data_IF_977143423563
#
_entry.id   IF_977143423563
#
_cell.length_a   1.000
_cell.length_b   1.000
_cell.length_c   1.000
_cell.angle_alpha   90.00
_cell.angle_beta   90.00
_cell.angle_gamma   90.00
#
_symmetry.space_group_name_H-M   'P 1'
#
loop_
_entity.id
_entity.type
_entity.pdbx_description
1 polymer ?
#
# COMPACT_ATOMS: atom_id res chain seq x y z
N UNK A 1 -1.31 -2.66 -17.04
CA UNK A 1 -1.00 -2.52 -15.74
C UNK A 1 0.62 -2.92 -15.26
N UNK A 2 0.78 -2.41 -14.34
CA UNK A 2 2.39 -2.26 -13.28
C UNK A 2 2.07 -3.27 -12.51
N UNK A 3 2.57 -4.31 -12.20
CA UNK A 3 2.46 -5.52 -10.61
C UNK A 3 3.99 -5.16 -10.12
N UNK A 4 3.87 -4.88 -8.49
CA UNK A 4 4.57 -4.36 -8.15
C UNK A 4 4.45 -5.34 -6.75
N UNK A 5 5.30 -6.38 -6.81
CA UNK A 5 5.44 -7.30 -6.20
C UNK A 5 6.02 -6.89 -4.86
N UNK A 6 6.03 -7.29 -3.63
CA UNK A 6 7.03 -6.73 -2.37
C UNK A 6 6.78 -7.87 -1.43
N UNK A 7 7.82 -8.45 -0.95
CA UNK A 7 8.12 -9.55 0.10
C UNK A 7 8.81 -8.66 1.24
N UNK A 8 8.08 -9.03 2.62
CA UNK A 8 8.64 -8.49 3.60
C UNK A 8 9.53 -9.21 3.85
N UNK A 9 11.09 -8.52 4.30
CA UNK A 9 11.93 -9.02 4.27
C UNK A 9 12.46 -9.48 6.02
N UNK A 10 11.95 -9.55 6.67
CA UNK A 10 12.82 -9.56 8.56
C UNK A 10 12.04 -10.07 9.41
N UNK A 11 11.77 -10.56 10.51
CA UNK A 11 10.58 -11.29 11.33
C UNK A 11 10.28 -9.89 12.39
N UNK A 12 11.14 -9.39 12.93
CA UNK A 12 11.32 -8.39 14.41
C UNK A 12 10.87 -7.02 14.16
N UNK A 13 11.10 -6.15 13.34
CA UNK A 13 10.13 -5.05 13.02
C UNK A 13 9.12 -4.88 11.67
N UNK A 14 7.95 -4.76 11.96
CA UNK A 14 7.06 -4.43 10.58
C UNK A 14 7.46 -3.60 9.62
N UNK A 15 8.24 -4.15 8.51
CA UNK A 15 8.75 -2.68 7.72
C UNK A 15 7.68 -2.10 6.72
N UNK A 16 7.26 -1.00 7.25
CA UNK A 16 6.23 -0.01 7.39
C UNK A 16 6.82 1.41 6.82
N UNK A 17 6.58 2.01 5.55
CA UNK A 17 7.18 3.53 5.24
C UNK A 17 6.71 4.56 6.72
N UNK A 18 7.32 5.34 7.53
CA UNK A 18 6.77 6.03 8.06
C UNK A 18 5.83 7.38 7.49
N UNK A 19 6.63 7.43 6.09
CA UNK A 19 6.06 8.82 5.34
C UNK A 19 4.91 8.02 4.44
N UNK A 20 3.92 8.62 4.39
CA UNK A 20 2.30 8.33 3.20
C UNK A 20 2.85 9.01 2.07
N UNK A 21 2.56 7.69 1.18
CA UNK A 21 2.64 8.49 -0.38
C UNK A 21 1.43 8.85 -0.76
N UNK A 22 1.80 9.65 -1.82
CA UNK A 22 0.40 9.81 -2.47
C UNK A 22 0.40 9.73 -3.65
N UNK A 23 -0.33 8.57 -4.17
CA UNK A 23 0.02 8.43 -5.77
C UNK A 23 -1.19 8.67 -6.61
N UNK A 24 -1.06 9.45 -7.86
CA UNK A 24 -1.78 10.27 -8.62
C UNK A 24 -2.80 9.02 -9.33
N UNK A 25 -2.79 7.72 -9.13
CA UNK A 25 -3.46 6.52 -9.41
C UNK A 25 -4.11 5.81 -8.86
N UNK A 26 -4.94 5.34 -8.80
CA UNK A 26 -5.91 4.00 -8.16
C UNK A 26 -4.72 2.70 -7.90
N UNK A 27 -4.54 1.90 -6.75
CA UNK A 27 -3.91 1.19 -6.69
C UNK A 27 -4.93 0.11 -6.04
N UNK A 28 -4.48 -1.26 -6.56
CA UNK A 28 -5.07 -2.61 -6.16
C UNK A 28 -4.27 -3.64 -5.62
N UNK A 29 -4.72 -3.82 -4.15
CA UNK A 29 -3.84 -4.47 -2.43
C UNK A 29 -4.71 -5.58 -2.85
N UNK A 30 -3.97 -6.95 -2.87
CA UNK A 30 -3.80 -8.19 -2.95
C UNK A 30 -3.40 -9.26 -1.82
N UNK A 31 -3.87 -9.42 -0.71
CA UNK A 31 -2.78 -10.07 -0.02
C UNK A 31 -2.79 -11.72 -0.05
N UNK A 32 -1.80 -12.34 -0.79
CA UNK A 32 -1.51 -13.47 -1.01
C UNK A 32 -1.28 -14.47 0.29
N UNK A 33 -0.63 -13.98 1.44
CA UNK A 33 0.10 -14.48 2.02
C UNK A 33 -0.08 -13.56 3.47
N UNK A 34 -0.50 -13.97 4.37
CA UNK A 34 -0.77 -12.85 5.60
C UNK A 34 -1.46 -11.90 5.51
N UNK A 35 -1.40 -10.68 6.78
CA UNK A 35 -2.08 -9.77 6.64
C UNK A 35 -1.09 -8.92 6.88
N UNK A 36 -1.79 -7.35 6.42
CA UNK A 36 -1.47 -6.29 6.43
C UNK A 36 -1.90 -5.34 7.06
N UNK A 37 -1.14 -3.64 7.17
CA UNK A 37 -1.89 -3.04 7.52
C UNK A 37 -1.58 -1.36 6.08
N UNK A 38 -2.77 -1.41 6.07
CA UNK A 38 -2.91 0.01 5.28
C UNK A 38 -2.97 1.37 6.31
N UNK A 39 -2.15 2.25 6.82
CA UNK A 39 -2.29 3.30 6.98
C UNK A 39 -2.68 4.37 6.06
N UNK A 40 -3.69 5.05 6.09
CA UNK A 40 -4.69 6.34 5.25
C UNK A 40 -4.82 7.38 6.00
N UNK A 41 -4.51 8.62 5.21
CA UNK A 41 -5.02 9.77 6.13
C UNK A 41 -6.05 10.22 5.12
N UNK A 42 -7.04 10.48 5.98
CA UNK A 42 -8.80 10.32 5.35
C UNK A 42 -9.02 11.75 6.23
N UNK A 43 -9.74 12.87 5.76
CA UNK A 43 -9.44 14.28 5.86
C UNK A 43 -8.58 14.67 7.37
N UNK A 44 -7.86 15.06 6.88
CA UNK A 44 -6.47 14.76 7.97
C UNK A 44 -6.30 13.97 8.97
N UNK A 45 -7.18 12.95 9.17
CA UNK A 45 -7.01 12.00 10.36
C UNK A 45 -6.13 10.51 9.63
N UNK A 46 -5.09 10.07 10.53
CA UNK A 46 -4.71 8.42 10.21
C UNK A 46 -5.56 7.65 10.73
N UNK A 47 -6.05 6.72 9.57
CA UNK A 47 -7.07 5.59 10.06
C UNK A 47 -6.11 4.29 9.43
N UNK A 48 -6.35 3.66 9.61
CA UNK A 48 -5.96 2.11 9.80
C UNK A 48 -6.53 1.17 9.52
N UNK A 49 -6.65 0.85 8.04
CA UNK A 49 -7.23 -0.57 7.89
C UNK A 49 -6.38 -1.57 7.17
N UNK A 50 -6.75 -3.07 7.83
CA UNK A 50 -6.57 -4.10 8.03
C UNK A 50 -6.54 -4.63 6.83
N UNK A 51 -5.90 -5.18 5.70
CA UNK A 51 -6.25 -6.11 4.27
C UNK A 51 -5.72 -7.84 5.07
N UNK A 52 -6.95 -8.27 5.34
CA UNK A 52 -6.24 -10.21 5.84
C UNK A 52 -5.88 -10.78 4.32
N UNK A 53 -5.06 -11.80 4.62
CA UNK A 53 -4.76 -12.74 3.38
C UNK A 53 -6.09 -13.25 2.61
N UNK A 54 -6.09 -13.13 1.56
CA UNK A 54 -7.39 -13.20 0.59
C UNK A 54 -7.93 -12.32 0.31
N UNK A 55 -8.08 -11.10 0.89
CA UNK A 55 -8.61 -9.88 0.72
C UNK A 55 -7.88 -8.88 -0.65
N UNK A 56 -8.99 -8.47 -1.11
CA UNK A 56 -8.71 -7.51 -1.79
C UNK A 56 -9.50 -6.02 -1.55
N UNK A 57 -8.15 -4.86 -1.85
CA UNK A 57 -8.69 -3.55 -1.49
C UNK A 57 -8.15 -2.89 -2.45
N UNK A 58 -9.39 -1.77 -2.63
CA UNK A 58 -9.37 -1.09 -3.98
C UNK A 58 -8.61 0.44 -3.41
N UNK A 59 -7.84 0.85 -3.07
CA UNK A 59 -7.52 2.35 -2.57
C UNK A 59 -7.50 3.15 -3.93
N UNK A 60 -8.21 4.31 -3.52
CA UNK A 60 -8.98 5.43 -4.69
C UNK A 60 -7.49 6.36 -5.01
N UNK A 61 -7.27 6.58 -6.34
CA UNK A 61 -6.59 7.57 -6.64
C UNK A 61 -6.53 9.35 -5.62
N UNK A 62 -4.78 9.57 -5.30
CA UNK A 62 -4.75 10.89 -4.96
C UNK A 62 -5.02 10.45 -2.75
N UNK A 63 -5.18 9.03 -2.32
CA UNK A 63 -5.35 9.06 -0.89
C UNK A 63 -3.69 9.00 -0.20
N UNK A 64 -3.15 10.01 0.25
CA UNK A 64 -2.17 9.41 1.65
C UNK A 64 -2.37 8.15 1.93
N UNK A 65 -1.21 7.16 1.79
CA UNK A 65 -1.21 6.04 2.43
C UNK A 65 0.37 5.72 2.85
N UNK A 66 0.36 4.81 3.54
CA UNK A 66 1.45 4.20 4.05
C UNK A 66 1.38 2.89 4.28
N UNK A 67 1.75 1.64 3.41
CA UNK A 67 1.83 0.09 3.95
C UNK A 67 2.41 -0.36 4.94
N UNK A 68 2.30 -1.06 5.70
CA UNK A 68 3.08 -1.45 6.93
C UNK A 68 2.89 -3.23 6.59
N UNK A 69 4.01 -3.65 6.51
CA UNK A 69 4.23 -5.22 5.65
C UNK A 69 5.03 -6.00 7.42
N UNK A 70 3.86 -7.33 7.64
CA UNK A 70 4.84 -7.77 8.61
C UNK A 70 5.60 -9.58 8.21
N UNK A 71 6.28 -9.68 9.25
CA UNK A 71 7.48 -11.20 8.74
C UNK A 71 6.30 -11.94 8.01
N UNK A 72 6.27 -12.48 7.07
CA UNK A 72 6.27 -13.80 6.21
C UNK A 72 5.25 -13.25 5.37
N UNK A 73 4.90 -12.34 5.17
CA UNK A 73 4.03 -11.63 4.56
C UNK A 73 3.99 -11.45 2.81
N UNK A 74 3.07 -11.62 2.36
CA UNK A 74 3.38 -11.57 0.95
C UNK A 74 2.18 -10.39 0.34
N UNK A 75 2.30 -9.63 -0.76
CA UNK A 75 1.16 -9.02 -1.34
C UNK A 75 1.51 -8.24 -2.45
N UNK A 76 0.74 -8.55 -3.39
CA UNK A 76 0.32 -7.89 -4.93
C UNK A 76 -0.33 -6.41 -4.43
N UNK A 77 0.70 -5.52 -5.45
CA UNK A 77 0.15 -3.92 -5.35
C UNK A 77 0.21 -4.07 -6.74
N UNK A 78 -1.21 -3.17 -7.56
CA UNK A 78 -1.40 -3.58 -8.93
C UNK A 78 -1.61 -2.10 -9.41
N UNK A 79 -1.08 -1.00 -9.76
CA UNK A 79 -1.11 -0.09 -10.54
C UNK A 79 -0.78 0.22 -11.51
N UNK A 80 -1.73 1.28 -12.24
CA UNK A 80 -1.27 1.67 -13.93
C UNK A 80 -0.27 2.40 -14.30
N UNK A 81 0.30 2.27 -15.16
CA UNK A 81 1.24 3.06 -15.59
C UNK A 81 0.67 4.83 -15.75
N UNK A 82 1.82 5.25 -15.02
CA UNK A 82 1.85 6.78 -14.87
C UNK A 82 1.56 7.63 -16.17
N UNK A 83 0.67 8.33 -16.62
CA UNK A 83 0.76 9.39 -17.60
C UNK A 83 2.72 10.49 -17.76
N UNK A 84 2.57 10.70 -18.56
CA UNK A 84 4.09 11.69 -18.44
C UNK A 84 3.79 13.28 -17.65
N UNK A 85 2.71 13.60 -17.75
CA UNK A 85 1.89 14.53 -16.58
C UNK A 85 1.86 14.17 -15.03
N UNK A 86 1.99 12.87 -14.67
CA UNK A 86 1.43 12.54 -13.41
C UNK A 86 2.62 12.25 -12.14
N UNK A 87 2.74 12.70 -11.34
CA UNK A 87 4.16 12.77 -10.26
C UNK A 87 3.38 11.69 -9.19
N UNK A 88 4.34 11.33 -8.58
CA UNK A 88 4.12 10.49 -7.58
C UNK A 88 4.71 11.97 -6.32
N UNK A 89 3.84 11.79 -5.13
CA UNK A 89 4.36 12.72 -3.82
C UNK A 89 4.87 11.42 -2.77
N UNK A 90 5.73 11.68 -2.34
CA UNK A 90 6.63 11.59 -1.13
C UNK A 90 5.88 12.70 0.32
N UNK A 91 5.68 12.21 1.22
CA UNK A 91 5.54 13.22 2.34
C UNK A 91 6.37 12.90 3.54
#
# INVERSE_FOLDING_TARGET
MQCVGTQAKDPEEGVGRSEPVRCPVSQVFYQLEGDMLLRVLERGKHRDMVIRQGEIFLLPAGVPHSPQRFANTVGLVIERKRLKTELDGLR
#
